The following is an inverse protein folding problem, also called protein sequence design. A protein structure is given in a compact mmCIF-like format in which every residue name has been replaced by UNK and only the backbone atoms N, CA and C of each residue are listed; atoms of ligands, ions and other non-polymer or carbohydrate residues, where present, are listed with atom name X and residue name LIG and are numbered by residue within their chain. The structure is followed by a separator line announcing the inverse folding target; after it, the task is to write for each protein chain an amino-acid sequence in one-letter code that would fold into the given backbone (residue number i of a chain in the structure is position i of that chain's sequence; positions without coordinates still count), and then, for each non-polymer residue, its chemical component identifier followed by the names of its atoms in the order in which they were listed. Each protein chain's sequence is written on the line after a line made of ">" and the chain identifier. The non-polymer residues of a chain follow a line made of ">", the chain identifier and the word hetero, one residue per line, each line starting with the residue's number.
data_IF_815810958107
#
_entry.id   IF_815810958107
#
_cell.length_a   1.000
_cell.length_b   1.000
_cell.length_c   1.000
_cell.angle_alpha   90.00
_cell.angle_beta   90.00
_cell.angle_gamma   90.00
#
_symmetry.space_group_name_H-M   'P 1'
#
loop_
_entity.id
_entity.type
_entity.pdbx_description
1 polymer ?
#
# COMPACT_ATOMS: atom_id res chain seq x y z
N UNK A 1 16.97 29.88 -13.54
CA UNK A 1 17.49 28.22 -12.97
C UNK A 1 18.37 28.26 -11.81
N UNK A 2 19.63 29.02 -11.92
CA UNK A 2 20.62 29.28 -10.51
C UNK A 2 20.16 29.70 -9.42
N UNK A 3 18.99 30.16 -8.96
CA UNK A 3 18.82 30.67 -7.68
C UNK A 3 17.84 29.02 -6.84
N UNK A 4 17.44 28.42 -7.76
CA UNK A 4 17.17 27.09 -7.64
C UNK A 4 18.00 25.79 -6.92
N UNK A 5 19.10 26.32 -7.82
CA UNK A 5 20.47 24.97 -7.21
C UNK A 5 20.91 25.77 -6.31
N UNK A 6 21.38 26.76 -6.07
CA UNK A 6 21.58 27.73 -4.86
C UNK A 6 20.85 27.33 -3.41
N UNK A 7 19.30 27.27 -3.85
CA UNK A 7 18.51 27.22 -2.66
C UNK A 7 18.46 25.56 -2.21
N UNK A 8 18.77 24.81 -2.80
CA UNK A 8 18.98 23.26 -2.84
C UNK A 8 20.23 23.14 -2.24
N UNK A 9 21.38 23.72 -2.55
CA UNK A 9 22.77 23.27 -1.56
C UNK A 9 23.00 23.72 -0.60
N UNK A 10 22.03 25.46 -0.36
CA UNK A 10 21.79 25.30 0.80
C UNK A 10 21.12 24.77 1.70
N UNK A 11 20.18 24.19 1.45
CA UNK A 11 19.10 22.81 2.19
C UNK A 11 20.11 21.33 2.40
N UNK A 12 20.67 21.27 1.41
CA UNK A 12 21.83 20.15 2.01
C UNK A 12 22.69 20.43 2.71
N UNK A 13 23.35 21.88 3.35
CA UNK A 13 24.36 22.13 4.12
C UNK A 13 24.39 22.37 5.60
N UNK A 14 22.84 22.46 5.88
CA UNK A 14 22.41 22.45 7.45
C UNK A 14 22.56 21.60 8.11
N UNK A 15 23.68 21.58 8.95
CA UNK A 15 24.57 20.34 9.92
C UNK A 15 23.60 19.64 10.64
N UNK A 16 22.40 20.14 11.12
CA UNK A 16 21.48 19.41 11.81
C UNK A 16 20.46 18.67 11.04
N UNK A 17 20.24 18.93 10.03
CA UNK A 17 20.00 17.55 8.85
C UNK A 17 20.73 16.91 8.23
N UNK A 18 22.06 16.83 8.02
CA UNK A 18 23.21 16.09 7.65
C UNK A 18 23.64 14.56 9.06
N UNK A 19 23.54 14.90 9.85
CA UNK A 19 23.57 14.12 11.40
C UNK A 19 22.67 12.95 11.06
N UNK A 20 20.75 13.69 10.47
CA UNK A 20 19.67 12.90 10.75
C UNK A 20 19.74 12.05 9.32
N UNK A 21 20.47 12.58 7.87
CA UNK A 21 20.67 11.75 6.85
C UNK A 21 21.60 10.84 6.97
N UNK A 22 22.20 11.04 7.93
CA UNK A 22 24.00 10.11 7.73
C UNK A 22 23.48 9.14 8.74
N UNK A 23 22.16 9.48 9.79
CA UNK A 23 22.11 8.23 10.44
C UNK A 23 20.75 7.69 9.82
N UNK A 24 19.94 7.70 9.55
CA UNK A 24 18.82 7.25 8.22
C UNK A 24 19.47 6.43 7.26
N UNK A 25 20.78 7.07 6.93
CA UNK A 25 21.59 6.52 5.44
C UNK A 25 21.89 5.35 5.82
N UNK A 26 23.27 4.80 6.98
CA UNK A 26 23.80 3.90 8.09
C UNK A 26 23.14 2.92 8.44
N UNK A 27 21.47 3.38 8.80
CA UNK A 27 20.58 2.27 9.14
C UNK A 27 20.24 1.66 8.16
N UNK A 28 19.94 2.03 7.02
CA UNK A 28 19.23 1.59 5.23
C UNK A 28 20.51 0.34 4.86
N UNK A 29 21.82 1.20 5.18
CA UNK A 29 23.00 0.20 4.23
C UNK A 29 23.03 -1.03 5.28
N UNK A 30 23.16 -0.35 6.44
CA UNK A 30 23.24 -1.80 7.25
C UNK A 30 22.20 -2.97 7.20
N UNK A 31 21.01 -2.22 7.04
CA UNK A 31 19.91 -3.28 6.53
C UNK A 31 20.23 -3.78 5.23
N UNK A 32 20.51 -3.23 4.20
CA UNK A 32 20.58 -3.68 3.06
C UNK A 32 22.27 -4.73 2.73
N UNK A 33 23.13 -4.06 3.67
CA UNK A 33 24.18 -5.52 3.47
C UNK A 33 23.24 -6.44 4.75
N UNK A 34 22.63 -6.44 6.09
CA UNK A 34 22.01 -7.75 6.40
C UNK A 34 21.20 -8.55 5.77
N UNK A 35 20.17 -7.70 4.94
CA UNK A 35 19.36 -8.67 3.83
C UNK A 35 20.44 -9.35 2.91
N UNK A 36 21.31 -8.38 1.93
CA UNK A 36 22.60 -9.34 1.28
C UNK A 36 22.76 -10.49 2.02
N UNK A 37 23.70 -10.35 3.43
CA UNK A 37 24.32 -11.32 4.04
C UNK A 37 23.57 -12.71 4.40
N UNK A 38 22.06 -12.38 4.67
CA UNK A 38 20.94 -13.69 4.75
C UNK A 38 20.35 -14.27 3.24
N UNK A 39 20.21 -13.37 2.44
CA UNK A 39 19.99 -13.81 0.87
C UNK A 39 21.07 -15.02 0.68
N UNK A 40 22.27 -14.19 0.51
CA UNK A 40 23.93 -15.29 0.21
C UNK A 40 23.62 -16.51 1.46
N UNK A 41 23.80 -16.48 2.51
CA UNK A 41 23.69 -17.46 3.39
C UNK A 41 22.83 -18.40 3.11
N UNK A 42 21.30 -18.30 2.95
CA UNK A 42 20.24 -18.85 2.68
C UNK A 42 20.48 -19.46 0.80
N UNK A 43 20.59 -18.89 0.24
CA UNK A 43 21.18 -19.58 -1.42
C UNK A 43 22.11 -20.31 -1.09
N UNK A 44 23.33 -20.03 -0.11
CA UNK A 44 24.58 -21.27 -0.13
C UNK A 44 24.14 -22.31 0.25
N UNK A 45 22.86 -22.39 1.29
CA UNK A 45 22.73 -23.64 2.25
C UNK A 45 21.94 -24.51 1.54
N UNK A 46 21.06 -23.66 0.40
CA UNK A 46 19.97 -24.38 -0.64
C UNK A 46 20.81 -24.60 -1.67
N UNK A 47 21.58 -24.40 -2.27
CA UNK A 47 22.38 -25.07 -3.00
C UNK A 47 23.25 -26.33 -2.63
N UNK A 48 24.17 -26.19 -1.31
CA UNK A 48 24.54 -27.33 -0.79
C UNK A 48 23.19 -28.50 -0.13
N UNK A 49 22.44 -27.96 0.06
CA UNK A 49 21.52 -28.89 0.15
C UNK A 49 20.27 -29.77 -1.09
N UNK A 50 20.58 -29.33 -2.05
CA UNK A 50 19.78 -29.70 -3.21
C UNK A 50 20.42 -30.05 -4.05
N UNK A 51 21.79 -29.41 -4.48
CA UNK A 51 22.69 -29.25 -6.09
C UNK A 51 22.43 -28.04 -6.79
N UNK A 52 22.85 -29.13 -7.81
CA UNK A 52 22.59 -28.43 -9.22
C UNK A 52 20.68 -28.40 -9.68
N UNK A 53 20.06 -27.60 -9.88
CA UNK A 53 19.16 -27.21 -10.13
C UNK A 53 18.54 -28.22 -11.57
N UNK A 54 19.48 -28.61 -12.28
CA UNK A 54 19.06 -29.60 -13.93
C UNK A 54 18.80 -30.81 -12.93
N UNK A 55 19.33 -31.69 -12.35
CA UNK A 55 18.66 -32.63 -11.74
C UNK A 55 17.86 -32.98 -10.86
N UNK A 56 17.20 -34.21 -11.04
CA UNK A 56 15.88 -34.52 -10.15
C UNK A 56 16.29 -34.36 -8.14
N UNK A 57 15.95 -33.79 -7.48
CA UNK A 57 15.94 -33.43 -6.34
C UNK A 57 16.67 -34.79 -5.30
N UNK A 58 17.80 -34.27 -4.97
CA UNK A 58 18.60 -35.23 -4.21
C UNK A 58 19.06 -34.43 -3.13
N UNK A 59 18.71 -34.49 -1.93
CA UNK A 59 19.48 -34.29 -0.42
C UNK A 59 20.97 -34.31 -0.45
N UNK A 60 21.81 -33.88 -1.02
CA UNK A 60 23.03 -33.82 -1.54
C UNK A 60 24.17 -33.80 0.33
N UNK A 61 23.40 -32.43 1.02
CA UNK A 61 24.34 -32.58 2.55
C UNK A 61 22.79 -32.44 3.32
N UNK A 62 22.78 -33.16 4.03
CA UNK A 62 21.79 -33.10 5.85
C UNK A 62 22.03 -32.25 6.34
N UNK A 63 23.32 -31.77 6.55
CA UNK A 63 23.65 -30.98 7.74
C UNK A 63 23.10 -28.94 7.23
N UNK A 64 23.45 -28.78 5.66
CA UNK A 64 22.77 -27.85 5.29
C UNK A 64 21.07 -27.74 5.03
N UNK A 65 20.59 -29.17 4.90
CA UNK A 65 19.14 -29.00 4.83
C UNK A 65 18.61 -28.98 6.40
N UNK A 66 19.49 -29.33 7.37
CA UNK A 66 19.00 -29.40 8.56
C UNK A 66 19.19 -27.72 9.14
N UNK A 67 19.86 -26.83 8.97
CA UNK A 67 20.29 -25.31 9.28
C UNK A 67 19.20 -24.68 8.33
N UNK A 68 18.97 -24.64 6.95
CA UNK A 68 17.62 -24.48 6.28
C UNK A 68 16.53 -25.05 7.10
N UNK A 69 16.28 -26.30 7.17
CA UNK A 69 15.09 -26.27 7.83
C UNK A 69 15.23 -25.48 9.25
N UNK A 70 16.18 -25.19 10.32
CA UNK A 70 15.70 -24.41 11.38
C UNK A 70 15.63 -23.17 11.10
N UNK A 71 15.99 -22.35 9.85
CA UNK A 71 16.22 -21.20 9.52
C UNK A 71 14.81 -21.27 8.90
N UNK A 72 13.76 -22.14 8.27
CA UNK A 72 12.64 -22.17 8.59
C UNK A 72 11.25 -22.66 9.14
N UNK A 73 12.25 -23.59 9.95
CA UNK A 73 11.09 -23.87 11.15
C UNK A 73 10.67 -22.47 11.80
N UNK A 74 11.90 -21.84 12.22
CA UNK A 74 11.54 -20.55 13.03
C UNK A 74 10.14 -19.40 11.96
N UNK A 75 9.78 -19.96 10.64
CA UNK A 75 8.40 -19.60 9.77
C UNK A 75 7.34 -20.74 9.64
N UNK A 76 7.72 -21.86 9.75
CA UNK A 76 6.64 -23.02 9.74
C UNK A 76 5.59 -23.13 10.61
N UNK A 77 5.76 -22.39 11.77
CA UNK A 77 4.81 -22.56 13.27
C UNK A 77 4.05 -21.66 13.13
N UNK A 78 4.18 -20.82 11.84
CA UNK A 78 3.20 -18.92 11.79
C UNK A 78 2.65 -19.48 10.45
N UNK A 79 2.19 -20.91 10.39
CA UNK A 79 1.34 -20.60 8.96
C UNK A 79 -0.17 -20.46 9.28
N UNK A 80 -0.29 -20.08 10.20
CA UNK A 80 -1.81 -19.67 10.64
C UNK A 80 -2.36 -18.13 10.25
N UNK A 81 -2.82 -18.20 9.47
CA UNK A 81 -4.13 -17.69 9.08
C UNK A 81 -3.71 -15.94 8.87
N UNK A 82 -4.75 -15.31 7.87
CA UNK A 82 -4.01 -14.38 7.04
C UNK A 82 -5.52 -13.21 6.83
N UNK A 83 -5.13 -12.29 6.53
CA UNK A 83 -6.36 -11.37 6.29
C UNK A 83 -5.94 -9.54 6.37
N UNK A 84 -5.45 -9.08 7.19
CA UNK A 84 -4.13 -7.68 6.85
C UNK A 84 -3.63 -8.07 6.14
N UNK A 85 -3.26 -7.41 5.23
CA UNK A 85 -1.93 -6.97 3.65
C UNK A 85 -0.50 -6.67 4.43
N UNK A 86 0.35 -7.56 5.09
CA UNK A 86 1.52 -6.85 5.32
C UNK A 86 2.81 -7.32 4.55
N UNK A 87 4.22 -6.34 4.47
CA UNK A 87 4.76 -6.32 4.06
C UNK A 87 6.14 -7.22 4.58
N UNK A 88 7.46 -6.66 3.85
CA UNK A 88 8.70 -6.99 4.47
C UNK A 88 9.23 -6.22 5.63
N UNK A 89 8.40 -5.24 6.16
CA UNK A 89 8.86 -5.16 7.75
C UNK A 89 8.21 -5.61 8.54
N UNK A 90 7.27 -6.54 8.14
CA UNK A 90 6.56 -6.90 9.55
C UNK A 90 7.30 -8.47 9.84
N UNK A 91 7.08 -8.69 10.91
CA UNK A 91 7.72 -9.53 11.79
C UNK A 91 6.64 -11.21 11.29
N UNK A 92 5.68 -11.14 10.98
CA UNK A 92 4.95 -11.71 10.38
C UNK A 92 5.38 -12.42 8.85
N UNK A 93 5.83 -11.16 7.82
CA UNK A 93 6.36 -11.71 6.65
C UNK A 93 7.15 -13.19 6.30
N UNK A 94 6.84 -13.93 5.88
CA UNK A 94 7.96 -14.96 5.19
C UNK A 94 8.39 -14.91 4.65
N UNK A 95 9.61 -14.65 4.50
CA UNK A 95 10.49 -14.33 3.65
C UNK A 95 10.88 -15.32 2.39
N UNK A 96 10.76 -16.80 3.11
CA UNK A 96 10.71 -17.80 2.13
C UNK A 96 10.23 -18.10 1.05
N UNK A 97 8.40 -17.73 1.17
CA UNK A 97 7.67 -18.05 0.30
C UNK A 97 7.98 -16.62 -0.14
N UNK A 98 8.04 -15.87 -0.21
CA UNK A 98 8.03 -14.19 -0.68
C UNK A 98 9.37 -14.82 -2.00
N UNK A 99 10.29 -15.15 -1.22
CA UNK A 99 11.31 -15.75 -2.54
C UNK A 99 11.17 -16.93 -3.26
N UNK A 100 10.27 -17.63 -2.89
CA UNK A 100 9.26 -18.93 -3.70
C UNK A 100 8.20 -18.11 -4.87
N UNK A 101 7.63 -16.88 -4.34
CA UNK A 101 6.54 -16.46 -4.96
C UNK A 101 7.52 -15.60 -6.31
N UNK A 102 8.89 -15.33 -6.13
CA UNK A 102 10.20 -14.42 -6.96
C UNK A 102 10.19 -15.47 -8.04
N UNK A 103 10.93 -16.98 -7.56
CA UNK A 103 11.30 -17.95 -8.51
C UNK A 103 10.32 -17.99 -9.66
N UNK A 104 8.63 -18.11 -8.76
CA UNK A 104 7.53 -18.72 -9.59
C UNK A 104 7.52 -17.81 -10.78
N UNK A 105 7.33 -16.17 -10.19
CA UNK A 105 6.80 -15.03 -11.48
C UNK A 105 7.83 -15.44 -12.48
N UNK A 106 9.61 -15.58 -11.99
CA UNK A 106 10.49 -15.45 -12.91
C UNK A 106 10.33 -16.36 -14.14
N UNK A 107 9.80 -17.21 -13.80
CA UNK A 107 9.36 -18.67 -14.49
C UNK A 107 7.89 -18.55 -15.21
N UNK A 108 7.36 -17.43 -15.01
CA UNK A 108 5.72 -16.83 -15.59
C UNK A 108 4.91 -17.46 -15.24
N UNK A 109 4.89 -17.85 -14.19
CA UNK A 109 3.59 -18.37 -13.74
C UNK A 109 2.53 -17.11 -13.09
N UNK A 110 1.28 -17.29 -13.31
CA UNK A 110 0.22 -16.70 -12.77
C UNK A 110 0.24 -15.91 -11.84
N UNK A 111 -0.65 -14.54 -11.16
CA UNK A 111 -0.40 -14.39 -10.32
C UNK A 111 -1.59 -14.75 -9.24
N UNK A 112 -2.51 -15.13 -9.45
CA UNK A 112 -3.30 -16.77 -9.03
C UNK A 112 -2.62 -17.86 -8.47
N UNK A 113 -1.71 -18.44 -9.53
CA UNK A 113 -0.77 -19.66 -8.78
C UNK A 113 0.40 -19.15 -7.86
N UNK A 114 1.15 -18.00 -8.06
CA UNK A 114 1.66 -17.86 -6.61
C UNK A 114 1.23 -17.50 -5.64
N UNK A 115 -0.20 -17.06 -5.63
CA UNK A 115 -1.06 -16.74 -4.67
C UNK A 115 -0.87 -18.14 -3.89
N UNK A 116 -1.53 -19.08 -4.71
CA UNK A 116 -2.61 -20.58 -4.20
C UNK A 116 -1.02 -21.30 -3.82
N UNK A 117 -0.31 -20.99 -4.48
CA UNK A 117 1.57 -21.93 -4.00
C UNK A 117 1.80 -21.06 -2.13
N UNK A 118 2.55 -19.93 -2.38
CA UNK A 118 2.86 -19.36 -1.40
C UNK A 118 2.21 -18.38 -0.61
N UNK A 119 0.98 -17.97 -1.06
CA UNK A 119 0.07 -17.51 -0.25
C UNK A 119 1.00 -15.39 -0.28
N UNK A 120 1.78 -15.08 -1.15
CA UNK A 120 2.44 -14.28 -1.80
C UNK A 120 1.65 -13.57 -2.53
N UNK A 121 1.54 -12.10 -2.94
CA UNK A 121 1.29 -11.60 -4.04
C UNK A 121 1.78 -10.27 -4.28
N UNK A 122 2.06 -9.66 -5.15
CA UNK A 122 1.87 -8.38 -5.52
C UNK A 122 1.02 -7.37 -5.31
N UNK A 123 1.13 -6.53 -4.82
CA UNK A 123 -0.22 -5.60 -4.76
C UNK A 123 0.00 -4.48 -6.40
N UNK A 124 -0.97 -3.45 -6.46
CA UNK A 124 -1.11 -2.99 -7.26
C UNK A 124 0.26 -1.89 -7.28
N UNK A 125 0.98 -1.51 -6.35
CA UNK A 125 2.16 -0.88 -6.32
C UNK A 125 3.58 -1.68 -6.55
N UNK A 126 3.24 -3.11 -7.11
CA UNK A 126 4.62 -3.77 -6.96
C UNK A 126 5.30 -4.71 -6.23
N UNK A 127 4.70 -3.93 -4.97
CA UNK A 127 5.46 -4.50 -3.83
C UNK A 127 4.87 -5.98 -3.44
N UNK A 128 5.56 -6.59 -2.25
CA UNK A 128 5.23 -8.71 -2.16
C UNK A 128 4.51 -7.86 -0.83
N UNK A 129 3.00 -8.95 -0.63
CA UNK A 129 2.38 -8.88 0.38
C UNK A 129 1.97 -10.09 1.06
N UNK A 130 1.66 -10.67 1.88
CA UNK A 130 0.93 -11.29 2.75
C UNK A 130 0.15 -11.08 3.41
N UNK A 131 -0.90 -11.97 3.97
CA UNK A 131 -2.11 -11.73 4.62
C UNK A 131 -2.26 -12.12 6.15
N UNK A 132 -2.68 -11.32 7.05
CA UNK A 132 -2.24 -11.74 9.16
C UNK A 132 -3.92 -12.42 8.78
N UNK A 133 -4.25 -13.31 9.91
CA UNK A 133 -5.79 -13.28 10.11
C UNK A 133 -6.42 -12.67 10.78
N UNK A 134 -7.24 -12.41 10.95
CA UNK A 134 -8.42 -11.34 10.79
C UNK A 134 -9.00 -11.73 11.72
N UNK A 135 -9.53 -13.13 11.58
CA UNK A 135 -11.23 -13.66 11.95
C UNK A 135 -11.51 -13.34 13.37
N UNK A 136 -10.54 -13.83 14.08
CA UNK A 136 -10.05 -13.55 15.77
C UNK A 136 -10.51 -12.19 16.35
N UNK A 137 -10.33 -11.33 15.33
CA UNK A 137 -9.65 -10.38 15.93
C UNK A 137 -11.35 -9.52 16.13
N UNK A 138 -11.55 -8.48 17.29
CA UNK A 138 -12.35 -8.41 17.60
C UNK A 138 -12.37 -6.16 18.46
N UNK A 139 -13.27 -6.06 18.35
CA UNK A 139 -13.11 -4.46 18.39
C UNK A 139 -14.09 -4.72 20.03
N UNK A 140 -13.51 -3.60 20.88
CA UNK A 140 -13.72 -3.38 22.41
C UNK A 140 -14.27 -2.37 22.24
N UNK A 141 -15.55 -1.71 22.42
CA UNK A 141 -15.85 -0.69 22.38
C UNK A 141 -15.50 -0.03 24.12
N UNK A 142 -16.14 1.27 24.47
CA UNK A 142 -15.46 2.13 25.18
C UNK A 142 -16.09 1.60 26.56
N UNK A 143 -17.52 1.47 26.90
CA UNK A 143 -18.38 0.79 27.65
C UNK A 143 -18.19 -0.28 27.83
N UNK A 144 -17.85 -1.50 27.10
CA UNK A 144 -17.07 -2.73 27.32
C UNK A 144 -15.58 -2.85 28.14
N UNK A 145 -14.55 -1.92 27.68
CA UNK A 145 -13.28 -1.14 28.43
C UNK A 145 -14.10 -1.42 29.47
N UNK A 146 -14.78 -0.25 30.15
CA UNK A 146 -15.35 -0.33 31.31
C UNK A 146 -15.52 -0.94 32.37
N UNK A 147 -16.79 -1.94 31.87
CA UNK A 147 -16.94 -2.72 32.53
C UNK A 147 -15.81 -4.01 32.11
N UNK A 148 -14.62 -4.27 31.53
CA UNK A 148 -13.67 -4.83 31.76
C UNK A 148 -12.63 -4.07 33.11
N UNK A 149 -12.60 -3.10 33.36
CA UNK A 149 -12.24 -2.24 34.54
C UNK A 149 -12.85 -2.30 35.62
N UNK A 150 -14.21 -2.62 35.80
CA UNK A 150 -14.94 -2.95 36.72
C UNK A 150 -14.96 -4.45 37.62
N UNK A 151 -15.37 -5.18 36.26
CA UNK A 151 -14.37 -6.50 36.82
C UNK A 151 -13.12 -6.60 37.38
N UNK A 152 -11.81 -6.15 36.70
CA UNK A 152 -10.60 -5.90 36.86
C UNK A 152 -10.80 -5.57 38.44
N UNK A 153 -11.01 -4.63 39.11
CA UNK A 153 -11.45 -3.66 40.56
C UNK A 153 -11.95 -4.72 41.43
N UNK A 154 -12.85 -5.65 40.72
CA UNK A 154 -13.53 -6.82 42.12
C UNK A 154 -12.69 -8.16 42.03
N UNK A 155 -11.23 -8.85 40.80
CA UNK A 155 -10.66 -9.01 41.25
C UNK A 155 -9.43 -8.58 42.31
N UNK A 156 -9.28 -7.44 42.04
CA UNK A 156 -8.21 -6.59 43.08
C UNK A 156 -8.61 -6.89 44.58
N UNK A 157 -10.26 -6.35 44.59
CA UNK A 157 -10.68 -6.52 45.60
C UNK A 157 -10.51 -8.14 46.70
N UNK A 158 -11.19 -8.88 45.55
CA UNK A 158 -11.09 -10.49 45.93
C UNK A 158 -10.00 -10.97 46.15
N UNK A 159 -8.65 -10.57 45.57
CA UNK A 159 -6.77 -10.70 46.00
C UNK A 159 -6.59 -10.44 47.30
N UNK A 160 -7.12 -8.94 47.55
CA UNK A 160 -6.99 -8.68 48.66
C UNK A 160 -7.52 -9.31 49.92
N UNK A 161 -8.47 -9.60 50.03
CA UNK A 161 -9.21 -10.53 50.91
C UNK A 161 -8.54 -11.85 51.24
N UNK A 162 -8.25 -12.24 49.82
CA UNK A 162 -7.42 -13.71 49.66
C UNK A 162 -6.62 -13.32 50.43
N UNK A 163 -5.48 -12.61 50.54
CA UNK A 163 -4.19 -12.33 50.98
C UNK A 163 -4.32 -11.55 52.64
N UNK A 164 -5.64 -11.16 53.11
CA UNK A 164 -5.96 -10.45 54.35
C UNK A 164 -6.07 -12.09 55.24
N UNK A 165 -6.92 -12.72 54.18
CA UNK A 165 -7.38 -14.55 55.18
C UNK A 165 -6.16 -15.05 55.31
N UNK A 166 -5.35 -15.54 54.29
CA UNK A 166 -4.03 -16.24 54.16
C UNK A 166 -3.12 -15.94 55.67
N UNK A 167 -3.31 -14.47 56.24
CA UNK A 167 -2.22 -13.92 57.89
C UNK A 167 -2.86 -14.70 58.42
N UNK A 168 -4.06 -14.77 58.65
CA UNK A 168 -4.76 -15.56 60.27
C UNK A 168 -4.19 -16.81 60.16
N UNK A 169 -3.90 -17.58 59.05
CA UNK A 169 -3.10 -18.88 59.49
C UNK A 169 -1.75 -19.27 59.06
N UNK A 170 -1.21 -18.54 59.36
CA UNK A 170 0.49 -18.72 58.84
C UNK A 170 1.20 -19.49 59.46
N UNK A 171 0.73 -20.11 60.20
CA UNK A 171 1.93 -21.51 60.88
C UNK A 171 1.39 -22.85 59.28
N UNK A 172 0.44 -22.54 58.76
CA UNK A 172 0.41 -23.85 57.23
C UNK A 172 0.97 -23.58 56.36
N UNK A 173 2.33 -24.38 55.52
CA UNK A 173 2.77 -24.34 54.42
C UNK A 173 3.24 -23.00 54.30
N UNK A 174 4.16 -21.80 54.93
CA UNK A 174 4.94 -20.64 55.21
C UNK A 174 5.23 -20.34 53.76
N UNK A 175 5.99 -21.19 53.17
CA UNK A 175 6.82 -21.00 51.82
C UNK A 175 5.75 -21.00 50.92
N UNK A 176 4.90 -21.79 50.50
CA UNK A 176 4.31 -21.61 49.14
C UNK A 176 2.99 -21.51 49.42
N UNK A 177 2.21 -20.17 50.90
CA UNK A 177 1.39 -19.17 51.18
C UNK A 177 2.02 -17.96 51.00
N UNK A 178 3.57 -17.92 51.36
CA UNK A 178 4.27 -16.58 50.85
C UNK A 178 4.36 -16.10 49.27
N UNK A 179 4.46 -17.27 48.37
CA UNK A 179 4.24 -17.82 47.42
C UNK A 179 2.98 -17.02 46.71
N UNK A 180 2.28 -18.03 47.02
CA UNK A 180 1.41 -17.32 46.51
C UNK A 180 0.32 -16.24 46.52
N UNK A 181 0.81 -15.14 48.36
CA UNK A 181 0.49 -14.24 48.05
C UNK A 181 1.49 -12.77 47.51
N UNK A 182 2.61 -13.50 46.83
CA UNK A 182 3.44 -12.38 45.97
C UNK A 182 3.15 -12.61 44.55
N UNK A 183 2.55 -14.09 44.19
CA UNK A 183 1.86 -13.80 42.88
C UNK A 183 0.43 -12.91 42.79
N UNK A 184 -0.92 -13.25 44.00
CA UNK A 184 -1.50 -12.17 44.15
C UNK A 184 -1.38 -10.98 43.96
N UNK A 185 -0.19 -10.40 44.89
CA UNK A 185 0.35 -9.08 44.74
C UNK A 185 0.53 -8.32 43.43
N UNK A 186 1.27 -9.58 42.31
CA UNK A 186 2.21 -8.98 40.98
C UNK A 186 1.11 -9.10 40.37
N UNK A 187 -0.40 -10.38 40.18
CA UNK A 187 -1.51 -9.72 39.87
C UNK A 187 -2.35 -8.60 39.63
N UNK A 188 -2.65 -8.14 41.19
CA UNK A 188 -3.08 -7.06 41.32
C UNK A 188 -2.42 -5.62 40.71
N UNK A 189 -1.48 -5.86 40.84
CA UNK A 189 -0.29 -4.41 40.07
C UNK A 189 -0.54 -4.14 38.69
N UNK A 190 -0.72 -5.43 37.80
CA UNK A 190 -0.97 -5.84 36.67
C UNK A 190 -2.23 -4.74 36.77
N UNK A 191 -3.35 -5.74 37.11
CA UNK A 191 -4.76 -5.48 36.91
C UNK A 191 -5.12 -3.79 37.31
N UNK A 192 -4.61 -3.12 38.28
CA UNK A 192 -4.18 -1.86 38.55
C UNK A 192 -3.82 -1.18 36.92
N UNK A 193 -2.85 -1.27 36.79
CA UNK A 193 -2.18 -1.03 35.74
C UNK A 193 -3.26 -0.56 34.23
N UNK A 194 -3.67 -1.95 34.00
CA UNK A 194 -4.94 -1.89 33.60
C UNK A 194 -6.46 -1.47 33.69
N UNK A 195 -6.60 -1.21 35.05
CA UNK A 195 -7.61 -0.64 35.37
C UNK A 195 -7.65 0.67 34.84
N UNK A 196 -6.15 1.47 35.22
CA UNK A 196 -5.79 3.24 35.12
C UNK A 196 -6.09 3.03 33.77
N UNK A 197 -5.27 2.26 32.72
CA UNK A 197 -5.22 2.48 31.37
C UNK A 197 -7.17 2.77 30.88
N UNK A 198 -7.28 1.76 31.01
CA UNK A 198 -9.13 2.15 30.71
C UNK A 198 -9.59 2.59 31.51
N UNK A 199 -9.72 3.35 32.03
CA UNK A 199 -10.59 4.70 32.56
C UNK A 199 -9.79 6.12 32.44
N UNK A 200 -8.33 6.46 31.77
CA UNK A 200 -7.85 7.06 32.01
C UNK A 200 -7.69 7.41 30.78
N UNK A 201 -7.54 6.51 29.94
CA UNK A 201 -7.20 7.00 28.31
C UNK A 201 -9.03 7.46 27.77
N UNK A 202 -9.86 6.84 27.97
CA UNK A 202 -11.28 7.10 27.74
C UNK A 202 -11.90 8.81 27.47
N UNK A 203 -11.31 9.93 28.90
CA UNK A 203 -11.99 10.72 28.74
C UNK A 203 -11.44 11.69 27.71
N UNK A 204 -10.01 11.94 27.40
CA UNK A 204 -9.51 12.91 26.70
C UNK A 204 -8.30 12.61 25.03
N UNK A 205 -8.20 11.44 25.22
CA UNK A 205 -6.57 10.80 24.28
C UNK A 205 -7.27 9.47 23.53
N UNK A 206 -8.03 9.25 23.54
CA UNK A 206 -8.32 7.55 22.98
C UNK A 206 -7.39 6.62 23.97
N UNK A 207 -7.47 5.15 23.82
CA UNK A 207 -6.96 4.27 24.08
C UNK A 207 -6.40 3.21 23.24
N UNK A 208 -4.95 2.85 23.70
CA UNK A 208 -4.12 2.26 22.75
C UNK A 208 -4.80 1.12 22.26
N UNK A 209 -4.36 0.82 21.02
CA UNK A 209 -5.09 -0.13 19.78
C UNK A 209 -5.09 -1.50 20.24
N UNK A 210 -4.18 -1.87 21.21
CA UNK A 210 -3.63 -3.63 22.00
C UNK A 210 -5.34 -3.90 23.09
N UNK A 211 -5.84 -2.19 23.51
CA UNK A 211 -6.84 -2.33 23.77
C UNK A 211 -8.27 -2.26 23.83
N UNK A 212 -8.31 -1.68 22.60
CA UNK A 212 -9.70 -1.14 21.73
C UNK A 212 -9.81 -1.96 20.47
N UNK A 213 -8.57 -2.66 20.19
CA UNK A 213 -8.44 -3.64 19.41
C UNK A 213 -7.71 -5.01 19.35
N UNK A 214 -8.60 -6.26 20.24
CA UNK A 214 -7.92 -7.41 20.38
C UNK A 214 -7.69 -7.93 18.62
N UNK A 215 -6.30 -8.11 18.72
CA UNK A 215 -5.72 -8.51 17.45
C UNK A 215 -4.45 -9.54 18.00
N UNK A 216 -4.09 -10.34 18.17
CA UNK A 216 -3.00 -11.06 18.62
C UNK A 216 -1.55 -11.01 17.39
N UNK A 217 -2.41 -11.51 16.18
CA UNK A 217 -1.42 -11.45 15.11
C UNK A 217 -0.82 -9.88 14.28
N UNK A 218 -1.62 -9.70 14.71
CA UNK A 218 -1.17 -7.84 14.24
C UNK A 218 -0.11 -7.68 14.74
N UNK A 219 -0.44 -7.31 16.39
CA UNK A 219 0.80 -7.10 17.15
C UNK A 219 1.70 -8.08 17.05
N UNK A 220 1.27 -8.96 16.69
CA UNK A 220 2.87 -10.37 16.35
C UNK A 220 3.82 -9.31 15.58
N UNK A 221 3.14 -8.91 14.05
CA UNK A 221 3.79 -9.03 13.23
C UNK A 221 4.25 -7.20 13.58
N UNK A 222 3.62 -6.45 14.09
CA UNK A 222 3.34 -5.31 14.14
C UNK A 222 3.73 -4.72 15.55
N UNK A 223 4.27 -4.96 16.29
CA UNK A 223 4.41 -4.61 17.79
C UNK A 223 3.92 -3.32 18.25
N UNK A 224 4.46 -2.17 17.38
CA UNK A 224 4.48 -0.61 17.55
C UNK A 224 2.87 -0.17 17.57
N UNK A 225 2.54 -0.99 16.39
CA UNK A 225 0.85 -0.72 16.66
C UNK A 225 0.18 -0.67 17.58
N UNK A 226 0.64 -1.70 18.78
CA UNK A 226 -0.22 -1.64 20.28
C UNK A 226 -0.30 -0.14 20.55
N UNK A 227 0.59 1.04 20.21
CA UNK A 227 0.49 2.29 20.72
C UNK A 227 -0.26 3.18 20.04
N UNK A 228 -0.85 2.43 19.16
CA UNK A 228 -1.41 3.69 18.21
C UNK A 228 -3.13 4.00 19.24
N UNK A 229 -3.15 4.95 18.57
CA UNK A 229 -4.60 5.67 19.72
C UNK A 229 -5.80 5.46 19.13
N UNK A 230 -6.81 4.91 19.33
CA UNK A 230 -8.23 4.13 18.91
C UNK A 230 -8.73 5.61 19.66
N UNK A 231 -9.57 6.57 19.36
CA UNK A 231 -10.41 7.67 19.41
C UNK A 231 -11.62 6.65 19.55
N UNK A 232 -12.79 6.55 19.75
CA UNK A 232 -14.11 6.31 20.09
C UNK A 232 -15.29 7.37 19.69
N UNK A 233 -15.99 7.38 19.13
CA UNK A 233 -17.78 8.31 19.02
C UNK A 233 -17.44 9.33 18.91
N UNK A 234 -16.03 10.08 17.89
CA UNK A 234 -16.03 11.06 17.40
C UNK A 234 -17.18 11.27 16.38
N UNK A 235 -17.91 12.56 16.60
CA UNK A 235 -18.41 13.08 15.33
C UNK A 235 -18.24 13.71 14.34
N UNK A 236 -17.90 12.77 12.86
CA UNK A 236 -17.76 13.50 11.83
C UNK A 236 -19.19 12.83 10.83
N UNK A 237 -19.90 13.45 9.95
CA UNK A 237 -20.82 13.18 9.35
C UNK A 237 -19.37 12.71 7.71
N UNK A 238 -20.59 11.46 7.28
CA UNK A 238 -19.97 11.17 6.15
C UNK A 238 -18.61 9.86 6.75
N UNK A 239 -18.33 9.88 7.92
CA UNK A 239 -17.15 9.24 7.52
C UNK A 239 -17.48 7.59 8.97
N UNK A 240 -17.16 7.03 8.55
CA UNK A 240 -17.14 6.14 9.67
C UNK A 240 -15.83 5.44 10.58
N UNK A 241 -14.95 5.98 9.99
CA UNK A 241 -13.47 6.21 10.32
C UNK A 241 -12.24 6.47 9.69
N UNK A 242 -11.17 7.18 10.25
CA UNK A 242 -10.63 7.79 9.89
C UNK A 242 -8.59 7.20 10.57
N UNK A 243 -7.88 6.91 9.96
CA UNK A 243 -6.33 6.92 10.33
C UNK A 243 -5.24 8.32 10.10
N UNK A 244 -5.21 9.14 10.95
CA UNK A 244 -4.32 9.86 11.28
C UNK A 244 -2.70 10.71 11.64
N UNK A 245 -1.82 9.99 10.17
CA UNK A 245 -0.68 9.53 10.47
C UNK A 245 -0.26 10.74 11.91
N UNK A 246 -0.14 12.18 11.51
CA UNK A 246 0.62 12.87 12.15
C UNK A 246 0.29 12.70 13.48
N UNK A 247 -0.70 12.25 13.98
CA UNK A 247 -1.01 11.84 15.66
C UNK A 247 -0.86 10.37 15.97
N UNK A 248 -0.27 9.73 14.95
CA UNK A 248 -0.26 8.22 15.06
C UNK A 248 -1.69 7.48 15.74
N UNK A 249 -2.84 8.00 15.07
CA UNK A 249 -4.53 7.65 15.72
C UNK A 249 -5.42 7.26 14.72
N UNK A 250 -6.02 6.57 15.33
CA UNK A 250 -7.51 5.95 14.28
C UNK A 250 -8.90 6.31 15.38
N UNK A 251 -9.51 6.89 14.52
CA UNK A 251 -10.83 7.24 14.80
C UNK A 251 -12.02 6.52 14.40
N UNK A 252 -12.85 5.80 15.19
CA UNK A 252 -14.32 5.00 14.89
C UNK A 252 -15.36 5.82 15.58
N UNK A 253 -15.85 6.63 14.20
CA UNK A 253 -16.95 7.78 14.97
C UNK A 253 -18.08 7.01 15.13
N UNK A 254 -19.15 8.03 15.38
CA UNK A 254 -20.36 7.21 15.73
C UNK A 254 -21.30 6.28 15.53
N UNK A 255 -20.83 6.59 13.95
CA UNK A 255 -21.42 6.04 12.81
C UNK A 255 -21.12 4.52 12.58
N UNK A 256 -19.41 4.75 12.74
CA UNK A 256 -18.39 3.37 12.49
C UNK A 256 -18.89 2.45 13.61
N UNK A 257 -19.21 3.16 14.64
CA UNK A 257 -19.45 2.05 15.98
C UNK A 257 -21.14 1.54 15.79
N UNK A 258 -21.70 2.17 15.08
CA UNK A 258 -22.99 1.89 14.76
C UNK A 258 -23.02 0.39 14.11
N UNK A 259 -22.65 0.74 13.09
CA UNK A 259 -22.88 -0.23 11.77
C UNK A 259 -21.64 -1.28 11.75
N UNK A 260 -20.35 -1.42 11.78
CA UNK A 260 -19.62 -2.63 12.25
C UNK A 260 -18.11 -2.18 12.26
N UNK A 261 -17.69 -1.83 13.90
CA UNK A 261 -16.67 -1.24 14.80
C UNK A 261 -15.29 -2.13 14.09
N UNK A 262 -15.71 -3.40 14.33
CA UNK A 262 -14.71 -4.09 13.90
C UNK A 262 -13.82 -3.83 12.62
N UNK A 263 -14.83 -3.77 11.73
CA UNK A 263 -14.65 -3.75 10.11
C UNK A 263 -14.06 -2.48 9.76
N UNK A 264 -14.62 -1.26 10.56
CA UNK A 264 -13.75 0.19 10.53
C UNK A 264 -12.35 -0.50 11.12
N UNK A 265 -12.34 -0.74 12.19
CA UNK A 265 -11.05 -0.34 13.01
C UNK A 265 -9.88 -1.14 11.84
N UNK A 266 -10.02 -2.14 11.19
CA UNK A 266 -9.51 -2.36 10.43
C UNK A 266 -9.17 -2.13 9.58
N UNK A 267 -10.00 -1.20 8.84
CA UNK A 267 -9.97 -0.55 7.40
C UNK A 267 -9.22 0.34 7.77
N UNK A 268 -8.78 1.35 9.00
CA UNK A 268 -7.83 2.11 9.39
C UNK A 268 -6.75 1.70 9.90
N UNK A 269 -6.63 0.39 10.42
CA UNK A 269 -5.38 -0.23 11.20
C UNK A 269 -4.89 -0.64 9.49
N UNK A 270 -5.13 -0.87 8.42
CA UNK A 270 -4.17 -0.94 7.34
C UNK A 270 -3.53 0.36 6.39
N UNK A 271 -4.38 1.17 6.70
CA UNK A 271 -3.75 2.58 6.43
C UNK A 271 -2.66 2.47 7.32
N UNK A 272 -2.56 2.07 8.42
CA UNK A 272 -1.14 2.59 9.74
C UNK A 272 -0.01 1.72 8.84
N UNK A 273 -0.70 -0.03 7.98
CA UNK A 273 0.33 -0.66 8.08
C UNK A 273 0.67 0.01 6.59
N UNK A 274 -0.06 0.39 5.59
CA UNK A 274 -0.04 0.53 4.46
C UNK A 274 1.48 2.50 4.43
N UNK A 275 0.98 2.79 5.77
CA UNK A 275 2.33 4.08 5.81
C UNK A 275 3.80 3.35 6.23
N UNK A 276 3.55 2.67 7.18
CA UNK A 276 4.75 2.01 7.74
C UNK A 276 5.52 0.94 6.31
N UNK A 277 4.60 0.44 5.75
CA UNK A 277 5.21 -0.39 4.86
C UNK A 277 6.01 0.24 3.59
N UNK A 278 5.16 1.47 3.47
CA UNK A 278 5.49 2.55 2.08
C UNK A 278 4.27 1.69 0.79
N UNK A 279 3.58 1.41 1.31
CA UNK A 279 3.04 0.96 0.55
C UNK A 279 1.74 1.78 -0.25
N UNK A 280 1.25 2.15 -1.45
CA UNK A 280 0.26 2.96 -1.63
C UNK A 280 -0.85 3.55 -1.06
N UNK A 281 -0.89 4.69 -0.17
CA UNK A 281 -1.43 5.61 0.24
C UNK A 281 -2.71 5.25 0.13
N UNK A 282 -4.01 5.89 1.34
CA UNK A 282 -4.95 6.14 1.04
C UNK A 282 -5.36 7.67 0.75
N UNK A 283 -6.78 7.78 1.22
CA UNK A 283 -7.43 8.99 1.13
C UNK A 283 -8.22 9.81 1.34
N UNK A 284 -8.91 10.71 0.50
CA UNK A 284 -9.97 11.06 0.97
C UNK A 284 -10.73 11.48 -0.55
N UNK A 285 -12.28 11.66 -0.38
CA UNK A 285 -12.76 12.46 -1.44
C UNK A 285 -12.46 14.12 -1.78
N UNK A 286 -12.33 14.91 -1.04
CA UNK A 286 -11.38 15.95 -0.97
C UNK A 286 -10.16 16.18 -1.68
N UNK A 287 -9.13 14.96 -1.05
CA UNK A 287 -7.72 14.95 -1.77
C UNK A 287 -8.34 14.55 -3.27
N UNK A 288 -9.10 13.65 -3.48
CA UNK A 288 -9.78 13.37 -5.31
C UNK A 288 -10.02 14.60 -5.77
N UNK A 289 -10.94 15.28 -5.26
CA UNK A 289 -11.56 16.36 -5.83
C UNK A 289 -10.60 17.36 -6.00
N UNK A 290 -9.33 17.83 -5.08
CA UNK A 290 -8.36 18.92 -5.26
C UNK A 290 -6.95 18.20 -6.80
N UNK A 291 -6.77 17.25 -6.83
CA UNK A 291 -6.38 15.97 -7.65
C UNK A 291 -7.38 16.70 -9.10
N UNK A 292 -8.16 16.00 -8.84
CA UNK A 292 -9.40 16.14 -10.02
C UNK A 292 -8.98 18.04 -10.74
N UNK A 293 -9.42 18.36 -9.63
CA UNK A 293 -9.24 20.08 -9.92
C UNK A 293 -7.76 20.58 -10.53
N UNK A 294 -6.65 20.01 -10.18
CA UNK A 294 -5.04 20.45 -10.42
C UNK A 294 -5.25 19.51 -12.19
N UNK A 295 -5.51 17.84 -11.92
CA UNK A 295 -5.63 17.41 -13.47
C UNK A 295 -6.31 18.20 -14.66
N UNK A 296 -7.38 18.93 -14.13
CA UNK A 296 -8.09 19.62 -15.57
C UNK A 296 -7.36 21.23 -15.82
N UNK A 297 -6.40 21.60 -14.74
CA UNK A 297 -5.90 22.69 -14.91
C UNK A 297 -4.43 22.42 -16.05
N UNK A 298 -4.08 21.41 -15.47
CA UNK A 298 -2.78 20.70 -16.12
C UNK A 298 -3.34 20.53 -17.57
N UNK A 299 -3.93 19.82 -17.85
CA UNK A 299 -4.72 19.48 -19.28
C UNK A 299 -5.06 20.93 -19.81
N UNK A 300 -5.38 21.86 -19.90
CA UNK A 300 -5.76 22.97 -20.23
C UNK A 300 -4.58 23.69 -20.82
N UNK A 301 -3.35 23.45 -19.97
CA UNK A 301 -1.54 24.06 -20.43
C UNK A 301 -1.38 23.22 -21.41
N UNK A 302 -1.66 22.13 -21.30
CA UNK A 302 -1.07 20.79 -22.55
C UNK A 302 -1.92 21.32 -23.63
N UNK A 303 -3.23 21.46 -23.30
CA UNK A 303 -3.77 21.74 -24.55
C UNK A 303 -3.89 22.47 -24.97
N UNK A 304 -2.56 23.78 -24.58
CA UNK A 304 -2.71 24.96 -25.37
C UNK A 304 -1.28 25.14 -25.75
N UNK A 305 -0.58 24.42 -25.14
CA UNK A 305 1.29 23.48 -25.56
C UNK A 305 0.71 22.83 -26.78
N UNK A 306 0.05 22.04 -27.36
CA UNK A 306 -0.23 21.38 -27.87
C UNK A 306 -0.62 22.40 -29.73
N UNK A 307 -1.56 23.46 -29.22
CA UNK A 307 -2.07 24.33 -29.95
C UNK A 307 -0.65 25.23 -30.80
N UNK A 308 0.23 25.83 -29.75
CA UNK A 308 1.04 26.31 -29.84
C UNK A 308 1.98 25.80 -30.54
N UNK A 309 2.04 24.51 -30.75
CA UNK A 309 3.01 23.14 -31.93
C UNK A 309 2.55 23.26 -32.75
N UNK A 310 0.94 23.21 -33.20
CA UNK A 310 0.42 23.15 -34.35
C UNK A 310 0.37 24.47 -34.81
N UNK A 311 0.46 25.67 -34.30
CA UNK A 311 0.48 26.79 -35.17
C UNK A 311 1.98 26.64 -35.70
N UNK A 312 3.27 26.73 -34.70
CA UNK A 312 4.88 26.60 -35.30
C UNK A 312 4.43 26.06 -36.57
N UNK A 313 4.13 24.56 -36.80
CA UNK A 313 4.18 23.37 -37.23
C UNK A 313 3.87 23.61 -38.81
N UNK A 314 2.33 24.85 -38.58
CA UNK A 314 2.51 25.40 -39.60
C UNK A 314 2.67 26.59 -40.46
N UNK A 315 3.34 27.41 -39.82
CA UNK A 315 4.26 28.35 -40.20
C UNK A 315 6.09 27.87 -40.51
N UNK A 316 6.13 26.71 -39.93
CA UNK A 316 7.27 26.23 -40.60
C UNK A 316 6.97 25.30 -41.86
N UNK A 317 5.57 24.92 -41.88
CA UNK A 317 4.73 24.34 -43.23
C UNK A 317 5.34 25.49 -44.57
N UNK A 318 4.79 26.18 -44.36
CA UNK A 318 4.97 27.56 -45.10
C UNK A 318 5.89 27.96 -45.51
N UNK A 319 7.07 27.67 -44.69
CA UNK A 319 8.58 27.97 -45.03
C UNK A 319 9.25 27.08 -45.90
N UNK A 320 8.67 25.68 -45.74
CA UNK A 320 9.24 24.38 -46.03
C UNK A 320 8.74 24.10 -48.03
N UNK A 321 7.31 25.12 -48.00
CA UNK A 321 6.69 24.90 -49.14
C UNK A 321 7.50 26.49 -49.96
N UNK A 322 7.76 27.60 -49.26
CA UNK A 322 7.94 28.31 -50.23
C UNK A 322 10.07 27.76 -50.56
N UNK A 323 10.84 27.16 -49.61
CA UNK A 323 12.33 27.10 -49.85
C UNK A 323 11.97 25.37 -51.23
N UNK A 324 10.79 24.80 -51.07
CA UNK A 324 10.83 23.53 -51.36
C UNK A 324 11.14 24.29 -53.58
N UNK A 325 10.49 25.54 -53.51
CA UNK A 325 11.08 26.14 -55.40
C UNK A 325 12.28 26.09 -55.58
N UNK A 326 13.31 26.13 -54.29
CA UNK A 326 14.94 26.72 -54.79
C UNK A 326 15.74 25.66 -54.20
N UNK A 327 15.21 24.59 -53.24
CA UNK A 327 16.25 23.80 -52.59
C UNK A 327 15.29 22.35 -52.57
N UNK A 328 16.35 21.15 -53.47
CA UNK A 328 15.80 19.75 -53.49
C UNK A 328 15.27 19.08 -52.35
N UNK A 329 16.50 19.38 -51.22
CA UNK A 329 16.16 18.82 -50.16
C UNK A 329 14.78 19.09 -49.60
N UNK A 330 13.85 20.07 -49.35
CA UNK A 330 12.46 20.58 -49.25
C UNK A 330 11.43 20.01 -50.50
N UNK A 331 11.67 19.87 -51.35
CA UNK A 331 10.96 19.73 -52.50
C UNK A 331 11.08 18.58 -52.16
N UNK A 332 11.74 17.00 -51.78
CA UNK A 332 11.56 16.10 -51.57
C UNK A 332 10.45 16.06 -50.35
N UNK A 333 11.15 16.73 -48.98
CA UNK A 333 9.96 16.31 -48.03
C UNK A 333 9.26 16.77 -48.62
N UNK A 334 8.36 18.19 -49.32
CA UNK A 334 7.18 18.46 -49.58
C UNK A 334 6.45 17.35 -50.39
N UNK A 335 6.79 16.76 -51.06
CA UNK A 335 6.30 15.87 -51.85
C UNK A 335 6.28 14.52 -51.29
N UNK A 336 7.04 13.59 -50.43
CA UNK A 336 6.96 12.99 -49.64
C UNK A 336 5.89 12.79 -48.67
N UNK A 337 5.66 14.48 -47.69
CA UNK A 337 4.66 15.21 -47.18
C UNK A 337 2.93 14.55 -47.77
N UNK A 338 3.22 15.05 -48.93
CA UNK A 338 1.88 15.13 -49.98
C UNK A 338 1.38 13.93 -50.38
N UNK A 339 2.05 12.71 -51.05
CA UNK A 339 1.71 11.48 -51.21
C UNK A 339 1.67 10.81 -49.81
N UNK A 340 2.04 10.81 -48.78
CA UNK A 340 1.67 10.03 -47.14
C UNK A 340 0.55 10.44 -47.25
N UNK A 341 0.25 11.68 -47.10
CA UNK A 341 -1.14 12.18 -46.44
C UNK A 341 -2.51 12.31 -47.55
N UNK A 342 -1.85 12.11 -48.96
CA UNK A 342 -3.12 11.63 -50.02
C UNK A 342 -3.31 10.37 -49.55
N UNK A 343 -2.29 9.32 -49.68
CA UNK A 343 -2.47 7.86 -49.32
C UNK A 343 -2.99 7.55 -47.93
N UNK A 344 -3.57 8.61 -46.76
CA UNK A 344 -4.55 8.28 -45.70
C UNK A 344 -5.54 8.91 -45.74
N UNK A 345 -6.07 10.11 -46.38
CA UNK A 345 -7.35 10.79 -46.90
C UNK A 345 -7.94 10.64 -47.90
N UNK A 346 -7.05 10.00 -49.11
CA UNK A 346 -7.90 9.45 -50.30
C UNK A 346 -8.26 10.91 -51.30
N UNK A 347 -8.13 10.48 -52.34
CA UNK A 347 -8.33 11.25 -53.77
C UNK A 347 -9.58 12.29 -53.31
N UNK A 348 -9.51 13.33 -53.75
CA UNK A 348 -10.95 14.10 -53.25
C UNK A 348 -12.58 13.49 -54.47
N UNK A 349 -13.20 13.45 -52.96
CA UNK A 349 -14.12 12.93 -53.52
C UNK A 349 -15.68 13.28 -52.69
N UNK A 350 -16.69 12.91 -52.96
CA UNK A 350 -18.02 13.55 -51.99
C UNK A 350 -17.72 13.47 -50.46
N UNK A 351 -16.83 12.55 -49.88
CA UNK A 351 -16.63 12.62 -48.75
C UNK A 351 -15.41 13.40 -47.86
N UNK A 352 -14.70 13.83 -49.05
CA UNK A 352 -13.64 15.03 -49.55
C UNK A 352 -13.11 15.99 -50.24
N UNK A 353 -14.18 16.42 -50.41
CA UNK A 353 -15.00 17.88 -51.19
C UNK A 353 -13.68 18.83 -51.66
N UNK A 354 -12.91 19.00 -50.50
CA UNK A 354 -11.16 19.79 -51.04
C UNK A 354 -10.36 19.42 -51.29
N UNK A 355 -10.04 17.67 -51.69
CA UNK A 355 -8.37 17.29 -51.12
C UNK A 355 -7.92 17.57 -50.44
N UNK A 356 -6.76 17.28 -50.79
CA UNK A 356 -5.45 17.58 -49.73
C UNK A 356 -4.76 19.00 -50.36
N UNK A 357 -4.80 19.77 -48.78
CA UNK A 357 -4.04 20.88 -49.12
C UNK A 357 -2.68 20.23 -48.53
N UNK A 358 -1.70 21.48 -49.29
CA UNK A 358 -0.63 20.83 -49.49
C UNK A 358 0.44 21.53 -48.12
N UNK A 359 -0.20 22.50 -47.60
CA UNK A 359 0.02 23.06 -46.18
C UNK A 359 0.25 21.93 -45.12
N UNK A 360 -1.16 21.51 -45.26
CA UNK A 360 -1.55 20.96 -43.74
C UNK A 360 -1.08 19.41 -44.14
N UNK A 361 -0.42 19.05 -45.31
CA UNK A 361 0.09 18.11 -45.45
C UNK A 361 1.81 17.76 -44.96
N UNK A 362 2.33 18.92 -45.52
CA UNK A 362 3.50 18.99 -44.62
C UNK A 362 3.40 19.59 -43.29
N UNK A 363 2.54 20.43 -42.87
CA UNK A 363 2.46 20.38 -41.36
C UNK A 363 2.12 18.67 -40.47
N UNK A 364 1.15 18.18 -40.64
CA UNK A 364 0.75 17.03 -40.55
C UNK A 364 2.11 16.15 -40.66
N UNK A 365 3.08 16.23 -41.65
CA UNK A 365 4.56 15.25 -41.63
C UNK A 365 5.23 15.68 -40.56
N UNK A 366 5.11 17.32 -40.02
CA UNK A 366 5.82 18.11 -39.12
C UNK A 366 5.79 17.48 -37.98
N UNK A 367 4.23 17.47 -37.66
CA UNK A 367 3.53 16.92 -36.15
C UNK A 367 4.28 15.41 -35.71
N UNK A 368 3.53 14.68 -37.09
CA UNK A 368 3.87 13.53 -36.97
C UNK A 368 5.46 13.02 -36.27
N UNK A 369 6.48 13.39 -36.67
CA UNK A 369 7.58 13.90 -36.71
C UNK A 369 8.56 14.97 -35.81
N UNK A 370 7.49 14.81 -34.45
CA UNK A 370 7.88 15.90 -33.27
C UNK A 370 7.46 15.52 -31.72
N UNK A 371 8.66 14.88 -31.18
CA UNK A 371 8.80 14.42 -30.16
C UNK A 371 7.91 15.03 -29.00
N UNK A 372 8.01 16.47 -29.08
CA UNK A 372 7.65 17.50 -28.14
C UNK A 372 5.83 17.12 -28.18
N UNK A 373 5.48 17.31 -29.62
CA UNK A 373 3.91 16.85 -29.71
C UNK A 373 3.78 15.31 -29.00
N UNK A 374 4.34 14.37 -29.72
CA UNK A 374 3.86 12.82 -29.21
C UNK A 374 3.93 12.80 -27.43
N UNK A 375 4.73 13.94 -26.91
CA UNK A 375 4.78 13.91 -25.69
C UNK A 375 3.38 14.42 -24.93
N UNK A 376 3.11 15.83 -25.29
CA UNK A 376 2.54 16.47 -24.84
C UNK A 376 0.95 15.56 -25.09
N UNK A 377 0.77 14.86 -26.00
CA UNK A 377 -0.19 14.21 -26.35
C UNK A 377 -0.69 12.75 -25.67
N UNK A 378 0.08 12.40 -25.24
CA UNK A 378 0.74 11.33 -24.12
C UNK A 378 0.21 11.48 -22.44
N UNK A 379 0.67 12.70 -22.20
CA UNK A 379 0.26 13.39 -21.12
C UNK A 379 -0.85 13.68 -20.93
N UNK A 380 -1.74 14.29 -22.27
CA UNK A 380 -3.03 15.01 -21.60
C UNK A 380 -3.85 14.13 -21.62
N UNK A 381 -3.79 12.47 -22.80
CA UNK A 381 -4.72 11.60 -22.52
C UNK A 381 -4.49 10.79 -21.08
N UNK A 382 -3.19 10.93 -20.54
CA UNK A 382 -3.03 10.78 -19.26
C UNK A 382 -4.24 11.37 -18.15
N UNK A 383 -3.78 12.78 -18.14
CA UNK A 383 -4.74 13.65 -17.29
C UNK A 383 -6.17 13.63 -17.39
N UNK A 384 -6.33 13.08 -18.95
CA UNK A 384 -8.02 13.48 -19.14
C UNK A 384 -8.58 12.20 -18.28
N UNK A 385 -8.53 10.94 -18.20
CA UNK A 385 -8.68 9.72 -17.35
C UNK A 385 -9.18 10.47 -16.34
N UNK A 386 -8.23 11.16 -15.58
CA UNK A 386 -7.70 11.60 -14.40
C UNK A 386 -9.20 12.69 -14.01
N UNK A 387 -9.06 14.39 -15.11
CA UNK A 387 -9.82 14.90 -15.15
C UNK A 387 -11.30 14.87 -15.16
N UNK A 388 -11.94 13.64 -15.61
CA UNK A 388 -13.50 13.32 -16.07
C UNK A 388 -13.79 12.68 -14.46
N UNK A 389 -12.89 12.08 -13.95
CA UNK A 389 -13.06 10.82 -12.60
C UNK A 389 -13.87 11.74 -11.92
N UNK A 390 -15.21 11.23 -11.53
CA UNK A 390 -15.85 11.97 -10.26
C UNK A 390 -15.02 11.62 -8.88
N UNK A 391 -15.10 12.26 -7.73
CA UNK A 391 -14.18 12.21 -6.88
C UNK A 391 -14.51 11.06 -6.00
N UNK A 392 -15.43 10.86 -6.12
CA UNK A 392 -16.00 9.61 -5.19
C UNK A 392 -15.42 8.32 -5.78
N UNK A 393 -15.68 8.02 -7.00
CA UNK A 393 -14.90 7.25 -7.71
C UNK A 393 -13.71 7.01 -8.02
N UNK A 394 -13.24 8.29 -7.80
CA UNK A 394 -11.39 8.30 -7.52
C UNK A 394 -11.22 7.74 -6.39
N UNK A 395 -11.40 8.08 -5.41
CA UNK A 395 -11.55 7.87 -3.70
C UNK A 395 -11.34 6.71 -4.08
N UNK A 396 -13.02 6.15 -4.80
CA UNK A 396 -13.00 4.58 -4.58
C UNK A 396 -11.84 3.92 -5.15
N UNK A 397 -11.38 4.07 -6.17
CA UNK A 397 -9.82 3.70 -6.83
C UNK A 397 -8.54 3.68 -6.22
N UNK A 398 -8.35 4.86 -5.23
CA UNK A 398 -7.30 4.67 -4.78
C UNK A 398 -6.80 3.52 -4.40
N UNK A 399 -5.69 3.12 -4.82
CA UNK A 399 -4.77 1.76 -4.20
C UNK A 399 -4.59 1.21 -2.87
N UNK A 400 -4.47 2.44 -1.87
CA UNK A 400 -4.63 2.07 -0.53
C UNK A 400 -6.17 2.10 0.30
N UNK A 401 -7.08 2.62 -0.71
CA UNK A 401 -8.53 2.59 -0.13
C UNK A 401 -8.92 1.30 -0.81
N UNK A 402 -8.61 0.93 -1.89
CA UNK A 402 -8.97 -0.12 -2.48
C UNK A 402 -8.82 -1.35 -1.27
N UNK A 403 -7.00 -1.59 -1.32
CA UNK A 403 -6.58 -2.66 -0.19
C UNK A 403 -7.34 -2.89 1.17
N UNK A 404 -7.58 -1.38 2.08
CA UNK A 404 -8.27 -1.23 2.89
C UNK A 404 -9.81 -1.71 2.89
N UNK A 405 -10.36 -1.83 1.99
CA UNK A 405 -11.79 -2.61 1.81
C UNK A 405 -11.77 -3.77 1.23
N UNK A 406 -11.19 -4.09 0.90
CA UNK A 406 -10.67 -5.48 0.76
C UNK A 406 -9.99 -6.20 1.46
N UNK A 407 -9.42 -5.75 2.73
CA UNK A 407 -9.20 -6.17 4.08
C UNK A 407 -10.75 -6.20 4.91
N UNK A 408 -11.98 -5.22 4.49
CA UNK A 408 -12.86 -5.27 5.37
C UNK A 408 -13.92 -6.76 4.82
N UNK A 409 -13.85 -7.08 3.11
CA UNK A 409 -14.58 -7.81 2.63
C UNK A 409 -13.89 -9.49 2.97
N UNK A 410 -12.72 -9.67 3.26
CA UNK A 410 -11.76 -10.68 3.61
C UNK A 410 -11.37 -11.20 5.09
N UNK A 411 -11.85 -10.03 5.95
CA UNK A 411 -11.88 -9.91 7.52
C UNK A 411 -12.48 -11.39 7.96
N UNK A 412 -13.48 -12.13 7.56
CA UNK A 412 -14.48 -13.42 8.08
C UNK A 412 -13.53 -14.61 7.18
N UNK A 413 -12.56 -14.81 6.46
CA UNK A 413 -12.51 -16.15 5.80
C UNK A 413 -11.51 -16.66 6.46
N UNK A 414 -12.03 -17.91 6.30
CA UNK A 414 -10.66 -19.05 6.77
C UNK A 414 -9.62 -19.05 6.04
N UNK A 415 -8.30 -19.45 6.58
CA UNK A 415 -7.09 -19.54 5.75
C UNK A 415 -6.97 -20.55 4.32
N UNK A 416 -8.33 -21.69 4.50
CA UNK A 416 -8.49 -22.32 3.14
C UNK A 416 -8.93 -21.28 2.51
N UNK A 417 -9.78 -20.60 2.58
CA UNK A 417 -11.36 -19.49 1.68
C UNK A 417 -9.88 -18.70 1.14
N UNK A 418 -9.11 -17.84 2.26
CA UNK A 418 -8.27 -17.01 1.86
C UNK A 418 -7.18 -17.40 0.50
N UNK A 419 -6.97 -18.99 0.86
CA UNK A 419 -6.17 -19.24 -0.52
C UNK A 419 -7.15 -19.54 -1.96
N UNK A 420 -7.87 -20.01 -1.91
CA UNK A 420 -8.59 -20.04 -2.74
C UNK A 420 -9.41 -19.01 -4.04
N UNK A 421 -9.28 -17.87 -2.86
CA UNK A 421 -9.72 -16.56 -3.44
C UNK A 421 -8.55 -15.40 -3.40
N UNK A 422 -8.53 -15.14 -4.51
CA UNK A 422 -6.89 -14.60 -5.11
C UNK A 422 -7.54 -12.67 -4.57
N UNK A 423 -6.60 -12.00 -4.37
CA UNK A 423 -7.02 -10.99 -3.57
C UNK A 423 -7.19 -9.71 -4.35
N UNK A 424 -6.63 -9.75 -5.51
CA UNK A 424 -5.88 -8.57 -6.24
C UNK A 424 -7.03 -8.60 -7.77
N UNK A 425 -7.65 -9.81 -7.45
CA UNK A 425 -9.05 -9.99 -8.70
C UNK A 425 -10.42 -9.36 -8.31
N UNK A 426 -10.48 -8.32 -9.48
CA UNK A 426 -12.25 -7.54 -9.27
C UNK A 426 -13.13 -8.99 -8.93
N UNK A 427 -13.99 -8.37 -7.67
CA UNK A 427 -14.89 -9.32 -7.46
C UNK A 427 -16.20 -9.89 -8.54
N UNK A 428 -16.30 -10.68 -8.37
CA UNK A 428 -17.47 -11.91 -8.83
C UNK A 428 -18.14 -12.24 -8.24
N UNK A 429 -19.43 -12.18 -7.61
CA UNK A 429 -20.14 -12.95 -7.07
C UNK A 429 -20.45 -14.70 -7.44
N UNK A 430 -20.14 -15.10 -8.25
CA UNK A 430 -20.25 -16.82 -8.36
C UNK A 430 -18.64 -17.46 -7.97
N UNK A 431 -17.83 -15.99 -8.95
CA UNK A 431 -16.34 -16.95 -8.82
C UNK A 431 -15.39 -16.39 -7.63
N UNK A 432 -15.25 -15.22 -7.31
CA UNK A 432 -14.40 -14.45 -6.37
C UNK A 432 -15.03 -13.64 -5.73
N UNK A 433 -15.92 -13.77 -4.92
CA UNK A 433 -17.23 -12.92 -3.99
C UNK A 433 -16.19 -11.81 -3.19
N UNK A 434 -14.48 -11.98 -2.70
CA UNK A 434 -13.71 -11.89 -1.60
C UNK A 434 -12.65 -10.97 -2.61
N UNK A 435 -12.64 -10.52 -3.79
CA UNK A 435 -11.77 -9.72 -4.19
C UNK A 435 -11.92 -7.91 -4.36
N UNK A 436 -11.33 -7.32 -4.95
CA UNK A 436 -11.34 -6.27 -5.46
C UNK A 436 -12.43 -5.07 -5.72
N UNK A 437 -12.73 -4.61 -4.95
CA UNK A 437 -14.27 -3.81 -4.97
C UNK A 437 -14.42 -2.84 -6.57
N UNK A 438 -12.94 -2.97 -7.17
CA UNK A 438 -12.66 -1.71 -8.37
C UNK A 438 -12.09 -2.50 -8.97
N UNK A 439 -11.98 -2.49 -10.51
CA UNK A 439 -10.70 -2.96 -11.16
C UNK A 439 -9.42 -2.87 -11.13
N UNK A 440 -8.53 -3.82 -11.16
CA UNK A 440 -7.23 -3.76 -10.86
C UNK A 440 -6.54 -2.53 -12.11
N UNK A 441 -7.04 -2.55 -13.02
CA UNK A 441 -6.60 -1.24 -14.35
C UNK A 441 -7.26 0.07 -13.89
N UNK A 442 -8.36 0.20 -12.96
CA UNK A 442 -8.15 1.44 -12.46
C UNK A 442 -7.69 2.11 -11.35
N UNK A 443 -7.53 1.43 -10.79
CA UNK A 443 -6.13 1.96 -9.64
C UNK A 443 -5.37 3.09 -9.62
N UNK A 444 -5.73 4.30 -9.03
CA UNK A 444 -4.58 5.02 -8.93
C UNK A 444 -4.23 5.30 -7.55
N UNK A 445 -2.72 5.38 -7.97
CA UNK A 445 -1.21 5.23 -6.95
C UNK A 445 -0.77 6.85 -6.31
N UNK A 446 -0.82 7.12 -5.41
CA UNK A 446 -0.59 8.66 -4.72
C UNK A 446 0.65 8.07 -3.70
N UNK A 447 1.65 8.85 -4.59
CA UNK A 447 2.87 9.16 -3.22
C UNK A 447 2.38 9.54 -1.65
N UNK A 448 3.47 9.55 -0.81
CA UNK A 448 3.07 10.19 0.42
C UNK A 448 3.07 11.61 0.33
N UNK A 449 2.87 12.31 -0.62
CA UNK A 449 2.95 14.00 -0.87
C UNK A 449 1.49 14.07 -1.94
N UNK A 450 0.76 12.78 -1.50
CA UNK A 450 -0.93 13.02 -2.78
C UNK A 450 -0.39 13.06 -4.27
N UNK A 451 0.62 13.18 -4.67
CA UNK A 451 1.11 12.90 -6.23
C UNK A 451 0.80 11.70 -6.79
N UNK A 452 0.23 12.01 -8.17
CA UNK A 452 0.18 10.90 -8.61
C UNK A 452 1.40 9.98 -9.28
N UNK A 453 1.46 8.70 -8.83
CA UNK A 453 2.51 8.23 -9.49
C UNK A 453 2.25 6.98 -10.37
N UNK A 454 1.17 6.64 -10.04
CA UNK A 454 0.74 5.72 -11.64
C UNK A 454 -0.83 5.70 -11.38
N UNK A 455 -1.19 5.61 -12.47
CA UNK A 455 -2.78 5.52 -12.66
C UNK A 455 -3.16 4.57 -13.69
N UNK A 456 -3.78 3.33 -13.02
CA UNK A 456 -4.37 2.27 -13.99
C UNK A 456 -5.05 3.10 -15.11
N UNK A 457 -5.52 3.79 -15.07
CA UNK A 457 -6.30 4.81 -16.36
C UNK A 457 -5.43 5.56 -17.32
N UNK A 458 -4.24 5.33 -17.29
CA UNK A 458 -2.81 5.30 -17.83
C UNK A 458 -2.03 4.49 -18.86
N UNK A 459 -2.49 3.33 -18.87
CA UNK A 459 -2.15 2.20 -20.02
C UNK A 459 -3.17 1.49 -20.11
N UNK A 460 -3.98 1.36 -21.28
CA UNK A 460 -4.11 0.72 -22.42
C UNK A 460 -3.58 1.35 -23.95
#
# INVERSE_FOLDING_TARGET
>A
MASLLDSALGWMQDPRRTQQLQGTGRAIQQGLLNIQQSDKRFQDLFDKSFGDPKQPFKVTDKKALSELTQMTQGGLLGMAEVGMFVGAGSKAFDKSMAFTATKLEKKGASPQEIWKETGTVRGPDGQWRQEINDAEAKFVTAPEMLDKAALLKQNISENKQKIKESKEYPDLFPKELNKAQKALREENKANKELVDTYTYNQAFTGSPAKLAIEHPELYRAYPELEDVRVMQGTVKPDFLGAFIPKYNALEVTKEGLKQDPRSTALHEMQHAIQEKEGFAVGGNVDTMSQLIAQSKYNLKDIERKIINQRDAASDEARMYIAKAQQEPEFKRFVDDAFDKYKAQLGEKSEDNPFGVDLQDAVQFQLLEQSPILSNYIKEAESLRGLANLDPYQGYRALMGEAEARLTQTRKDLTPEERRKYFPFEFQDKNLNPYGLDVPINSLINLDERGNLVQSGLLGQ
#
